data_IF_948366548326
#
_entry.id   IF_948366548326
#
_cell.length_a   1.000
_cell.length_b   1.000
_cell.length_c   1.000
_cell.angle_alpha   90.00
_cell.angle_beta   90.00
_cell.angle_gamma   90.00
#
_symmetry.space_group_name_H-M   'P 1'
#
loop_
_entity.id
_entity.type
_entity.pdbx_description
1 polymer ?
#
# COMPACT_ATOMS: atom_id res chain seq x y z
N UNK A 1 5.77 11.16 33.87
CA UNK A 1 5.94 10.43 32.71
C UNK A 1 5.14 11.36 31.95
N UNK A 2 6.22 11.96 31.04
CA UNK A 2 6.15 13.15 29.91
C UNK A 2 5.69 11.89 28.87
N UNK A 3 4.11 11.69 29.03
CA UNK A 3 3.55 11.40 27.42
C UNK A 3 3.40 11.92 26.54
N UNK A 4 4.55 11.30 25.53
CA UNK A 4 4.40 11.62 24.43
C UNK A 4 3.08 11.80 23.95
N UNK A 5 2.90 13.31 23.28
CA UNK A 5 1.64 13.68 22.54
C UNK A 5 1.40 12.72 21.24
N UNK A 6 0.45 11.75 21.39
CA UNK A 6 0.55 10.66 20.31
C UNK A 6 -0.48 11.68 18.86
N UNK A 7 0.16 10.76 17.77
CA UNK A 7 -0.13 11.48 16.36
C UNK A 7 -1.42 11.40 16.43
N UNK A 8 -2.04 12.60 16.15
CA UNK A 8 -3.82 12.74 15.40
C UNK A 8 -4.26 13.11 13.86
N UNK A 9 -2.83 12.84 13.44
CA UNK A 9 -3.19 13.44 11.94
C UNK A 9 -2.12 12.64 10.87
N UNK A 10 -2.31 12.47 9.46
CA UNK A 10 -1.24 11.85 8.73
C UNK A 10 -0.83 13.53 7.74
N UNK A 11 0.31 13.58 8.06
CA UNK A 11 0.56 15.12 7.26
C UNK A 11 0.71 14.52 5.74
N UNK A 12 1.11 13.11 5.09
CA UNK A 12 1.65 13.05 4.03
C UNK A 12 -0.28 12.96 3.35
N UNK A 13 -1.11 11.82 4.17
CA UNK A 13 -2.39 12.27 3.37
C UNK A 13 -3.48 13.43 3.79
N UNK A 14 -3.00 14.47 5.13
CA UNK A 14 -3.07 15.63 4.34
C UNK A 14 -3.08 16.62 3.41
N UNK A 15 -1.45 16.43 2.73
CA UNK A 15 -0.57 17.08 1.86
C UNK A 15 -1.35 16.72 0.35
N UNK A 16 -1.80 15.06 0.34
CA UNK A 16 -2.22 14.30 -0.33
C UNK A 16 -3.68 14.98 -1.17
N UNK A 17 -4.44 15.10 -0.18
CA UNK A 17 -5.29 15.98 -0.39
C UNK A 17 -5.64 17.04 -0.86
N UNK A 18 -5.23 18.52 -0.11
CA UNK A 18 -4.76 19.55 -0.64
C UNK A 18 -3.65 19.91 -1.55
N UNK A 19 -2.88 19.52 -1.46
CA UNK A 19 -1.58 19.65 -2.68
C UNK A 19 -1.37 18.81 -3.83
N UNK A 20 -2.01 18.08 -3.95
CA UNK A 20 -1.71 16.68 -5.42
C UNK A 20 -2.73 16.84 -6.55
N UNK A 21 -3.71 17.99 -6.36
CA UNK A 21 -4.59 19.01 -7.34
C UNK A 21 -3.40 19.93 -8.61
N UNK A 22 -2.42 19.55 -8.74
CA UNK A 22 -1.80 20.23 -10.18
C UNK A 22 -2.27 19.53 -11.50
N UNK A 23 -2.33 21.18 -12.20
CA UNK A 23 -2.59 20.38 -13.74
C UNK A 23 -2.27 18.95 -14.32
N UNK A 24 -0.85 18.39 -13.98
CA UNK A 24 -0.21 17.67 -14.16
C UNK A 24 0.04 16.83 -12.90
N UNK A 25 -0.46 15.87 -12.25
CA UNK A 25 -0.72 15.03 -10.94
C UNK A 25 0.12 13.31 -11.45
N UNK A 26 1.25 13.64 -11.23
CA UNK A 26 2.39 12.34 -11.23
C UNK A 26 2.58 11.82 -9.60
N UNK A 27 1.88 12.49 -8.45
CA UNK A 27 1.83 11.96 -7.22
C UNK A 27 0.92 11.13 -7.14
N UNK A 28 -0.09 10.48 -7.95
CA UNK A 28 -1.21 9.75 -7.30
C UNK A 28 -0.31 8.00 -7.73
N UNK A 29 -0.74 7.38 -6.73
CA UNK A 29 -0.26 6.11 -7.01
C UNK A 29 -0.93 4.83 -7.03
N UNK A 30 -2.42 4.93 -7.35
CA UNK A 30 -2.96 4.23 -7.59
C UNK A 30 -3.82 3.85 -9.35
N UNK A 31 -4.27 3.35 -10.12
CA UNK A 31 -4.62 2.96 -11.52
C UNK A 31 -5.99 4.60 -11.62
N UNK A 32 -6.24 5.08 -12.91
CA UNK A 32 -7.33 5.77 -12.78
C UNK A 32 -8.62 5.39 -12.75
N UNK A 33 -9.22 5.95 -12.47
CA UNK A 33 -10.78 5.37 -11.77
C UNK A 33 -11.31 4.66 -12.61
N UNK A 34 -12.07 3.72 -12.47
CA UNK A 34 -13.15 2.77 -13.79
C UNK A 34 -14.58 4.21 -13.40
N UNK A 35 -14.62 4.48 -15.15
CA UNK A 35 -15.84 4.83 -14.69
C UNK A 35 -17.06 3.86 -14.71
N UNK A 36 -18.68 4.70 -13.78
CA UNK A 36 -19.69 3.90 -13.93
C UNK A 36 -19.72 2.92 -15.13
N UNK A 37 -19.63 3.92 -16.62
CA UNK A 37 -20.02 3.39 -17.64
C UNK A 37 -19.29 2.18 -18.14
N UNK A 38 -17.61 1.93 -17.83
CA UNK A 38 -17.58 0.80 -17.80
C UNK A 38 -17.66 -1.01 -16.89
N UNK A 39 -18.15 -0.03 -15.46
CA UNK A 39 -18.78 -0.95 -14.72
C UNK A 39 -19.63 -1.66 -14.96
N UNK A 40 -19.99 -3.02 -14.92
CA UNK A 40 -21.13 -4.00 -15.38
C UNK A 40 -21.89 -4.20 -13.88
N UNK A 41 -22.95 -2.78 -13.85
CA UNK A 41 -23.99 -2.99 -12.77
C UNK A 41 -25.40 -2.41 -12.82
N UNK A 42 -26.11 -2.91 -13.27
CA UNK A 42 -27.15 -2.26 -13.18
C UNK A 42 -28.10 -1.65 -11.67
N UNK A 43 -28.77 -1.02 -12.10
CA UNK A 43 -29.91 -0.05 -10.74
C UNK A 43 -30.40 -1.41 -10.07
N UNK A 44 -30.89 -2.51 -10.15
CA UNK A 44 -31.27 -3.71 -9.80
C UNK A 44 -30.00 -4.31 -8.68
N UNK A 45 -29.22 -3.82 -9.11
CA UNK A 45 -27.47 -4.52 -8.12
C UNK A 45 -27.33 -3.60 -6.95
N UNK A 46 -28.42 -2.80 -6.96
CA UNK A 46 -27.86 -1.49 -6.13
C UNK A 46 -28.88 -1.68 -4.74
N UNK A 47 -29.21 -2.54 -3.87
CA UNK A 47 -29.82 -2.83 -2.94
C UNK A 47 -28.79 -2.00 -1.71
N UNK A 48 -29.76 -0.94 -1.01
CA UNK A 48 -29.10 -0.51 0.08
C UNK A 48 -29.69 -1.01 1.69
N UNK A 49 -30.52 -1.94 1.48
CA UNK A 49 -30.67 -2.80 2.88
C UNK A 49 -30.15 -3.87 3.31
N UNK A 50 -29.19 -4.04 3.59
CA UNK A 50 -28.32 -5.45 4.12
C UNK A 50 -29.41 -6.52 4.37
N UNK A 51 -28.65 -7.46 3.96
CA UNK A 51 -29.12 -8.92 4.65
C UNK A 51 -28.45 -8.80 6.41
N UNK A 52 -29.85 -9.28 7.08
CA UNK A 52 -29.63 -9.36 8.37
C UNK A 52 -28.40 -10.34 8.96
N UNK A 53 -28.00 -10.00 9.92
CA UNK A 53 -27.31 -11.11 10.71
C UNK A 53 -25.43 -11.45 10.98
N UNK A 54 -25.18 -11.56 10.61
CA UNK A 54 -23.67 -11.60 10.31
C UNK A 54 -22.62 -10.65 10.40
N UNK A 55 -21.32 -10.99 10.73
CA UNK A 55 -20.10 -10.06 10.41
C UNK A 55 -19.96 -10.47 9.01
N UNK A 56 -19.89 -8.89 8.24
CA UNK A 56 -19.51 -9.04 6.94
C UNK A 56 -20.73 -9.33 5.82
N UNK A 57 -20.82 -8.76 4.99
CA UNK A 57 -21.74 -8.89 3.67
C UNK A 57 -20.95 -10.55 3.14
N UNK A 58 -21.84 -11.90 3.54
CA UNK A 58 -21.52 -12.81 3.13
C UNK A 58 -20.91 -13.46 1.61
N UNK A 59 -22.08 -12.67 0.83
CA UNK A 59 -21.25 -12.87 -1.12
C UNK A 59 -20.00 -12.48 -1.01
N UNK A 60 -19.53 -11.22 -0.50
CA UNK A 60 -18.46 -10.61 -0.16
C UNK A 60 -17.40 -11.08 0.06
N UNK A 61 -17.57 -12.00 0.98
CA UNK A 61 -16.92 -12.84 2.18
C UNK A 61 -16.27 -13.90 1.68
N UNK A 62 -17.30 -14.87 0.80
CA UNK A 62 -17.20 -16.07 -0.29
C UNK A 62 -16.44 -15.39 -1.75
N UNK A 63 -16.42 -14.01 -1.95
CA UNK A 63 -15.79 -14.15 -2.93
C UNK A 63 -14.23 -14.01 -2.71
N UNK A 64 -14.41 -12.70 -1.56
CA UNK A 64 -12.60 -12.19 -0.61
C UNK A 64 -11.76 -13.67 -0.34
N UNK A 65 -12.66 -14.44 0.23
CA UNK A 65 -11.58 -16.49 0.64
C UNK A 65 -11.09 -16.87 -0.95
N UNK A 66 -12.49 -16.98 -1.97
CA UNK A 66 -11.34 -17.20 -2.71
C UNK A 66 -10.60 -17.31 -3.98
N UNK A 67 -11.07 -15.44 -4.27
CA UNK A 67 -9.87 -15.04 -4.25
C UNK A 67 -8.53 -15.20 -3.86
N UNK A 68 -8.26 -14.55 -2.77
CA UNK A 68 -6.97 -15.19 -1.53
C UNK A 68 -6.70 -16.82 -1.62
N UNK A 69 -7.66 -17.87 -1.70
CA UNK A 69 -7.35 -19.39 -1.32
C UNK A 69 -7.69 -19.39 -0.15
N UNK A 70 -8.05 -18.82 0.66
CA UNK A 70 -8.45 -18.98 2.34
C UNK A 70 -9.36 -19.37 2.75
N UNK A 71 -9.92 -19.91 3.87
CA UNK A 71 -11.22 -20.26 4.52
C UNK A 71 -11.77 -18.71 4.72
N UNK A 72 -13.31 -18.59 4.80
CA UNK A 72 -14.23 -17.40 5.24
C UNK A 72 -13.70 -17.33 6.73
N UNK A 73 -13.36 -17.94 7.81
CA UNK A 73 -13.08 -17.44 8.94
C UNK A 73 -11.80 -16.75 9.05
N UNK A 74 -10.78 -16.58 7.70
CA UNK A 74 -9.61 -15.73 7.86
C UNK A 74 -9.78 -14.27 6.95
N UNK A 75 -11.24 -14.51 6.48
CA UNK A 75 -10.94 -13.09 5.89
C UNK A 75 -11.99 -12.20 6.88
N UNK A 76 -11.40 -11.00 6.75
CA UNK A 76 -11.86 -9.65 7.61
C UNK A 76 -12.22 -8.90 6.31
N UNK A 77 -13.70 -8.10 5.71
CA UNK A 77 -13.48 -7.38 4.98
C UNK A 77 -13.64 -5.80 5.98
N UNK A 78 -13.12 -4.63 5.28
CA UNK A 78 -12.70 -3.41 5.56
C UNK A 78 -12.70 -2.19 5.10
N UNK A 79 -13.22 -1.15 5.20
CA UNK A 79 -12.87 0.11 4.43
C UNK A 79 -11.85 0.71 3.41
N UNK A 80 -11.16 -0.17 2.76
CA UNK A 80 -10.18 0.12 1.98
C UNK A 80 -8.93 -0.26 3.27
N UNK A 81 -7.72 -0.25 2.66
CA UNK A 81 -6.71 -1.29 3.05
C UNK A 81 -6.16 -0.34 4.41
N UNK A 82 -6.29 1.22 3.94
CA UNK A 82 -6.41 1.75 5.29
C UNK A 82 -7.01 1.91 6.53
N UNK A 83 -8.10 1.13 6.58
CA UNK A 83 -9.20 0.87 7.90
C UNK A 83 -8.54 -0.41 7.75
N UNK A 84 -7.87 -1.52 7.14
CA UNK A 84 -7.58 -2.81 7.20
C UNK A 84 -6.07 -2.43 8.16
N UNK A 85 -5.08 -1.50 7.82
CA UNK A 85 -3.98 -1.82 8.49
C UNK A 85 -4.19 -0.90 9.75
N UNK A 86 -5.08 0.13 10.02
CA UNK A 86 -6.08 0.68 11.37
C UNK A 86 -6.45 -0.76 12.41
N UNK A 87 -7.31 -1.70 11.75
CA UNK A 87 -7.65 -2.87 12.56
C UNK A 87 -6.90 -3.68 12.47
N UNK A 88 -5.73 -4.02 11.89
CA UNK A 88 -4.85 -5.32 12.21
C UNK A 88 -3.53 -4.94 12.70
N UNK A 89 -3.46 -3.75 12.74
CA UNK A 89 -2.27 -3.11 14.35
C UNK A 89 -3.14 -2.72 15.76
N UNK A 90 -4.35 -2.36 15.63
CA UNK A 90 -5.13 -2.07 16.80
C UNK A 90 -5.52 -3.35 17.39
N UNK A 91 -5.97 -4.24 16.74
CA UNK A 91 -6.10 -5.61 17.09
C UNK A 91 -4.91 -6.14 18.12
N UNK A 92 -3.90 -5.64 17.40
CA UNK A 92 -2.54 -6.36 17.78
C UNK A 92 -1.84 -5.50 19.03
N UNK A 93 -2.04 -4.51 18.95
CA UNK A 93 -1.00 -3.02 19.57
C UNK A 93 -1.85 -2.48 20.95
N UNK A 94 -1.49 -3.04 22.11
CA UNK A 94 -1.06 -1.91 23.50
C UNK A 94 -0.59 -0.57 23.25
N UNK A 95 -0.78 0.05 24.14
CA UNK A 95 0.33 1.27 24.43
C UNK A 95 1.66 1.08 25.34
N UNK A 96 2.64 1.12 24.44
CA UNK A 96 4.08 0.54 25.21
C UNK A 96 4.83 -0.20 24.53
N UNK A 97 3.60 -1.02 23.80
CA UNK A 97 4.15 -2.54 22.59
C UNK A 97 5.40 -2.13 21.61
N UNK A 98 6.23 -3.11 21.47
CA UNK A 98 7.35 -2.59 20.46
C UNK A 98 6.98 -3.38 18.86
N UNK A 99 7.04 -2.32 18.02
CA UNK A 99 7.07 -2.71 16.73
C UNK A 99 8.04 -2.34 15.62
N UNK A 100 8.22 -2.97 14.86
CA UNK A 100 9.40 -2.88 13.89
C UNK A 100 8.69 -2.29 12.75
N UNK A 101 9.23 -1.22 11.82
CA UNK A 101 8.09 -0.78 10.83
C UNK A 101 9.81 -0.12 10.13
N UNK A 102 9.75 -0.94 8.84
CA UNK A 102 10.67 -0.28 7.63
C UNK A 102 10.34 1.01 7.45
N UNK A 103 11.77 1.32 6.81
CA UNK A 103 12.21 2.75 6.31
C UNK A 103 12.52 3.06 5.53
N UNK A 104 13.26 3.80 4.27
CA UNK A 104 11.41 4.45 4.14
C UNK A 104 9.83 3.65 4.12
N UNK A 105 8.95 4.53 4.85
CA UNK A 105 7.37 3.63 4.49
C UNK A 105 6.05 4.69 4.23
N UNK A 106 5.15 4.04 3.70
CA UNK A 106 3.75 4.97 3.70
C UNK A 106 3.33 5.73 4.76
N UNK A 107 3.74 6.83 4.90
CA UNK A 107 3.39 7.30 6.33
C UNK A 107 2.14 6.83 7.01
N UNK A 108 1.53 6.66 6.76
CA UNK A 108 0.06 6.13 7.69
C UNK A 108 0.34 5.42 8.07
N UNK A 109 1.26 4.10 8.00
CA UNK A 109 1.61 2.78 8.51
C UNK A 109 2.09 3.27 9.74
N UNK A 110 3.25 3.95 10.08
CA UNK A 110 4.07 5.23 10.84
C UNK A 110 3.10 5.49 11.77
N UNK A 111 2.07 6.50 11.23
CA UNK A 111 1.02 7.29 12.52
C UNK A 111 0.62 6.43 12.96
N UNK A 112 -0.35 5.31 12.34
CA UNK A 112 -1.23 4.60 12.73
C UNK A 112 -0.19 3.97 14.29
N UNK A 113 0.71 3.57 13.93
CA UNK A 113 1.15 2.62 15.35
C UNK A 113 1.61 3.66 16.45
N UNK A 114 2.09 5.15 15.81
CA UNK A 114 2.64 6.02 16.77
C UNK A 114 0.87 6.94 17.56
N UNK A 115 -0.31 6.61 16.72
CA UNK A 115 -1.55 6.51 17.19
C UNK A 115 -1.82 6.35 18.38
N UNK A 116 -1.56 4.56 18.33
CA UNK A 116 -1.92 3.47 19.05
C UNK A 116 -0.83 3.55 20.38
N UNK A 117 0.17 4.37 20.21
CA UNK A 117 1.20 4.71 21.27
C UNK A 117 1.93 3.42 21.76
N UNK A 118 2.82 2.89 20.06
CA UNK A 118 3.66 1.63 19.95
C UNK A 118 4.81 2.50 20.39
N UNK A 119 5.99 1.75 20.41
CA UNK A 119 7.24 1.59 20.93
C UNK A 119 7.70 1.57 19.87
N UNK A 120 7.88 1.97 18.55
CA UNK A 120 8.94 2.14 17.48
C UNK A 120 9.97 2.19 17.18
N UNK A 121 10.17 1.07 16.52
CA UNK A 121 11.91 0.00 15.92
C UNK A 121 11.76 0.53 14.62
N UNK A 122 13.03 1.24 13.55
CA UNK A 122 13.17 1.49 12.59
C UNK A 122 13.74 -0.16 11.81
N UNK A 123 13.37 -0.50 10.54
CA UNK A 123 13.85 -1.52 10.11
C UNK A 123 14.54 -0.83 8.63
N UNK A 124 15.95 -0.65 8.45
CA UNK A 124 16.38 0.08 7.09
C UNK A 124 16.17 -0.56 6.09
N UNK A 125 15.98 -0.20 4.81
CA UNK A 125 15.61 -0.29 3.38
C UNK A 125 16.08 0.44 2.58
N UNK A 126 17.63 0.48 1.98
CA UNK A 126 18.47 0.96 1.84
C UNK A 126 18.54 1.56 0.02
N UNK A 127 18.45 2.42 -0.40
CA UNK A 127 18.52 3.03 -1.66
C UNK A 127 19.56 2.20 -2.58
N UNK A 128 20.96 1.61 -1.84
CA UNK A 128 22.20 1.22 -2.53
C UNK A 128 22.18 -0.50 -2.75
N UNK A 129 20.93 -0.99 -2.15
CA UNK A 129 20.58 -2.42 -1.59
C UNK A 129 19.24 -2.50 -2.88
N UNK A 130 18.60 -1.43 -3.39
CA UNK A 130 17.68 -1.59 -3.86
C UNK A 130 16.67 -1.82 -3.06
N UNK A 131 16.24 -1.38 -1.98
CA UNK A 131 15.56 -1.29 -0.96
C UNK A 131 15.30 -2.30 -0.57
N UNK A 132 15.90 -3.44 -1.07
CA UNK A 132 15.87 -5.03 -0.11
C UNK A 132 15.40 -4.78 1.42
N UNK A 133 14.72 -6.06 2.00
CA UNK A 133 14.61 -6.24 3.11
C UNK A 133 15.86 -7.34 4.01
N UNK A 134 16.94 -6.80 4.36
CA UNK A 134 18.03 -7.53 5.08
C UNK A 134 17.27 -8.14 5.56
N UNK A 135 17.67 -8.91 6.06
CA UNK A 135 16.79 -10.34 7.14
C UNK A 135 17.97 -10.00 8.15
N UNK A 136 18.92 -9.96 8.39
CA UNK A 136 20.23 -9.63 9.13
C UNK A 136 19.55 -7.95 10.35
N UNK A 137 19.12 -7.39 9.68
CA UNK A 137 18.44 -6.28 10.02
C UNK A 137 17.00 -6.60 11.03
N UNK A 138 15.93 -7.45 10.19
CA UNK A 138 14.89 -7.96 11.24
C UNK A 138 15.35 -8.84 12.20
N UNK A 139 16.41 -9.75 12.26
CA UNK A 139 17.04 -10.40 13.30
C UNK A 139 17.62 -9.54 13.81
N UNK A 140 18.36 -8.47 14.16
CA UNK A 140 19.03 -7.91 14.44
C UNK A 140 18.10 -6.86 15.96
N UNK A 141 17.03 -6.15 14.81
CA UNK A 141 15.91 -5.54 15.63
C UNK A 141 14.83 -6.78 16.51
N UNK A 142 14.66 -7.88 16.14
CA UNK A 142 13.72 -8.62 16.52
C UNK A 142 13.78 -9.12 18.45
N UNK A 143 13.11 -9.01 19.35
CA UNK A 143 13.39 -9.28 20.52
C UNK A 143 11.80 -10.02 21.20
N UNK A 144 12.16 -10.56 22.35
CA UNK A 144 11.02 -10.98 22.56
C UNK A 144 10.13 -10.15 23.07
N UNK A 145 10.12 -9.23 23.29
CA UNK A 145 9.24 -7.72 23.29
C UNK A 145 8.46 -7.83 21.74
N UNK A 146 9.00 -7.63 21.23
CA UNK A 146 8.46 -7.37 19.68
C UNK A 146 6.92 -8.11 19.38
N UNK A 147 5.81 -7.30 19.19
CA UNK A 147 5.03 -7.89 18.96
C UNK A 147 4.52 -7.67 17.46
N UNK A 148 4.49 -6.85 16.47
CA UNK A 148 4.31 -6.97 15.24
C UNK A 148 5.34 -6.19 14.48
N UNK A 149 5.70 -6.80 13.28
CA UNK A 149 6.46 -6.28 12.46
C UNK A 149 5.63 -5.51 11.32
N UNK A 150 6.42 -4.73 10.35
CA UNK A 150 5.21 -3.69 9.41
C UNK A 150 5.96 -3.82 8.45
N UNK A 151 5.43 -4.03 7.61
CA UNK A 151 6.33 -4.39 5.82
C UNK A 151 4.98 -3.79 4.79
N UNK A 152 5.74 -3.17 3.58
CA UNK A 152 4.75 -3.54 2.13
C UNK A 152 5.42 -4.08 1.16
N UNK A 153 4.64 -4.27 0.49
CA UNK A 153 4.70 -5.43 -0.60
C UNK A 153 3.71 -5.50 -1.75
N UNK A 154 4.35 -5.13 -2.91
CA UNK A 154 5.35 -4.25 -3.50
C UNK A 154 6.09 -2.96 -2.38
N UNK A 155 6.93 -2.57 -2.45
CA UNK A 155 7.21 -1.49 -1.11
C UNK A 155 6.88 -0.27 -1.61
N UNK A 156 6.04 0.52 -0.82
CA UNK A 156 5.40 2.19 -0.96
C UNK A 156 6.56 2.86 -0.23
N UNK A 157 7.58 3.81 -1.03
CA UNK A 157 7.47 4.39 -1.98
C UNK A 157 7.98 3.46 -3.03
N UNK A 158 9.05 2.77 -2.84
CA UNK A 158 10.17 2.42 -3.82
C UNK A 158 9.54 1.51 -5.30
N UNK A 159 8.68 0.44 -4.87
CA UNK A 159 8.18 -0.69 -5.27
C UNK A 159 8.94 -1.74 -5.51
N UNK A 160 10.22 -2.12 -4.70
CA UNK A 160 10.25 -3.12 -4.38
C UNK A 160 9.85 -4.23 -4.38
N UNK A 161 10.33 -5.18 -4.33
CA UNK A 161 9.28 -6.88 -4.20
C UNK A 161 10.46 -7.26 -3.06
N UNK A 162 9.93 -7.89 -2.26
CA UNK A 162 10.35 -9.03 -0.65
C UNK A 162 10.28 -10.01 -1.39
N UNK A 163 11.63 -11.31 -1.76
CA UNK A 163 11.61 -12.61 -2.36
C UNK A 163 10.63 -13.38 -1.42
N UNK A 164 10.22 -14.77 -2.03
CA UNK A 164 9.18 -15.56 -1.21
C UNK A 164 10.38 -16.03 0.10
N UNK A 165 11.74 -16.25 -0.48
CA UNK A 165 12.55 -16.98 0.85
C UNK A 165 12.47 -16.13 1.67
N UNK A 166 13.03 -14.53 1.58
CA UNK A 166 13.16 -13.44 3.09
C UNK A 166 11.46 -13.14 3.50
N UNK A 167 10.80 -13.54 2.66
CA UNK A 167 9.18 -13.64 3.39
C UNK A 167 9.00 -14.51 4.79
N UNK A 168 9.48 -15.77 4.43
CA UNK A 168 9.54 -17.09 4.69
C UNK A 168 10.37 -17.25 6.17
N UNK A 169 11.65 -16.94 6.07
CA UNK A 169 12.94 -16.49 7.09
C UNK A 169 12.21 -15.04 8.34
N UNK A 170 11.90 -14.24 7.46
CA UNK A 170 10.80 -12.95 8.85
C UNK A 170 9.79 -13.52 9.17
N UNK A 171 9.25 -14.62 8.82
CA UNK A 171 8.36 -15.14 9.24
C UNK A 171 8.26 -16.25 10.28
N UNK A 172 8.94 -16.84 10.06
CA UNK A 172 10.32 -17.82 10.82
C UNK A 172 10.22 -16.92 12.47
N UNK A 173 11.43 -15.94 11.76
CA UNK A 173 11.65 -15.22 13.09
C UNK A 173 10.86 -14.31 14.43
N UNK A 174 9.73 -13.86 13.19
CA UNK A 174 8.69 -13.25 14.24
C UNK A 174 7.87 -14.25 14.88
N UNK A 175 7.73 -15.51 14.25
CA UNK A 175 6.72 -16.62 15.22
C UNK A 175 7.95 -17.51 16.25
N UNK A 176 9.05 -17.54 15.92
CA UNK A 176 9.96 -17.39 16.95
C UNK A 176 9.39 -16.79 18.53
N UNK A 177 9.52 -15.56 18.23
CA UNK A 177 9.27 -14.75 18.99
C UNK A 177 7.51 -14.26 20.01
N UNK A 178 6.91 -14.92 18.92
CA UNK A 178 5.88 -14.76 18.97
C UNK A 178 4.94 -13.77 18.90
N UNK A 179 5.65 -13.23 17.82
CA UNK A 179 5.33 -12.00 17.26
C UNK A 179 4.72 -12.06 15.71
N UNK A 180 3.47 -11.02 15.19
CA UNK A 180 3.46 -11.18 13.85
C UNK A 180 4.01 -10.07 12.67
N UNK A 181 3.87 -10.89 11.44
CA UNK A 181 4.34 -9.92 10.28
C UNK A 181 2.91 -9.09 9.64
N UNK A 182 2.52 -7.88 9.84
CA UNK A 182 1.49 -7.42 8.91
C UNK A 182 2.36 -6.78 7.61
N UNK A 183 2.20 -7.08 6.54
CA UNK A 183 2.22 -6.88 5.37
C UNK A 183 1.13 -6.55 4.45
N UNK A 184 1.71 -5.07 4.36
CA UNK A 184 0.56 -4.86 3.08
C UNK A 184 0.68 -4.75 1.95
N UNK A 185 -0.15 -5.51 1.00
CA UNK A 185 0.16 -6.32 -0.33
C UNK A 185 -0.51 -5.50 -1.09
N UNK A 186 -1.12 -4.11 -1.10
CA UNK A 186 -2.02 -3.59 -2.18
C UNK A 186 -1.65 -3.58 -3.32
N UNK A 187 -0.20 -3.32 -4.22
CA UNK A 187 -0.01 -3.22 -4.85
C UNK A 187 0.65 -4.92 -5.50
N UNK A 188 0.57 -5.65 -4.83
CA UNK A 188 1.31 -7.14 -5.10
C UNK A 188 0.63 -7.81 -6.52
N UNK A 189 -0.79 -7.43 -6.65
CA UNK A 189 -1.46 -8.08 -7.74
C UNK A 189 -0.95 -7.49 -9.17
N UNK A 190 -0.11 -6.17 -9.31
CA UNK A 190 0.64 -5.72 -10.26
C UNK A 190 1.78 -6.51 -10.76
N UNK A 191 2.02 -7.54 -10.14
CA UNK A 191 3.16 -8.44 -10.60
C UNK A 191 2.27 -9.45 -11.62
N UNK A 192 1.04 -9.37 -12.04
CA UNK A 192 0.20 -10.28 -12.42
C UNK A 192 0.28 -11.84 -12.81
N UNK A 193 0.77 -12.08 -13.96
CA UNK A 193 1.22 -13.98 -13.74
C UNK A 193 2.19 -14.25 -13.57
N UNK A 194 3.17 -13.37 -12.84
CA UNK A 194 4.63 -13.71 -12.51
C UNK A 194 4.74 -14.57 -11.43
N UNK A 195 3.67 -14.84 -10.76
CA UNK A 195 3.88 -15.73 -9.42
C UNK A 195 4.55 -15.06 -8.38
N UNK A 196 3.28 -14.06 -7.94
CA UNK A 196 3.30 -13.07 -6.34
C UNK A 196 3.72 -14.00 -5.55
N UNK A 197 4.94 -13.32 -4.48
CA UNK A 197 4.90 -13.89 -3.08
C UNK A 197 3.60 -13.74 -1.87
N UNK A 198 2.90 -14.12 -2.22
CA UNK A 198 1.46 -13.52 -1.16
C UNK A 198 2.25 -14.16 0.16
N UNK A 199 1.89 -13.74 1.08
CA UNK A 199 2.52 -14.11 2.46
C UNK A 199 1.47 -14.89 3.44
N UNK A 200 0.36 -15.08 3.28
CA UNK A 200 -0.65 -15.79 3.66
C UNK A 200 -0.56 -16.89 3.89
N UNK A 201 -0.39 -17.55 2.26
CA UNK A 201 -0.11 -19.00 1.86
C UNK A 201 1.76 -19.29 2.47
N UNK A 202 2.62 -18.32 1.93
CA UNK A 202 3.94 -18.60 2.74
C UNK A 202 3.65 -18.38 4.41
N UNK A 203 3.10 -18.58 5.27
CA UNK A 203 2.95 -18.23 6.73
C UNK A 203 1.94 -19.82 7.23
N UNK A 204 0.84 -20.08 6.49
CA UNK A 204 0.94 -21.71 6.32
C UNK A 204 1.77 -22.54 6.50
N UNK A 205 2.99 -22.49 5.65
CA UNK A 205 3.80 -23.15 5.30
C UNK A 205 4.90 -23.05 6.73
N UNK A 206 4.92 -22.39 6.97
CA UNK A 206 6.05 -22.11 8.97
C UNK A 206 4.79 -22.83 9.66
N UNK A 207 3.80 -22.39 9.92
CA UNK A 207 2.84 -22.89 11.14
C UNK A 207 1.33 -23.53 10.50
N UNK A 208 0.81 -24.19 11.35
CA UNK A 208 -0.16 -23.92 11.54
C UNK A 208 -1.21 -23.20 11.16
N UNK A 209 -2.29 -22.84 10.33
CA UNK A 209 -3.46 -22.24 10.16
C UNK A 209 -3.88 -21.14 11.31
N UNK A 210 -3.95 -21.42 12.70
CA UNK A 210 -3.93 -21.14 13.64
C UNK A 210 -3.16 -20.01 14.35
N UNK A 211 -1.82 -20.58 13.78
CA UNK A 211 -0.59 -20.11 14.29
C UNK A 211 -0.29 -19.32 13.06
N UNK A 212 -0.73 -19.12 12.01
CA UNK A 212 0.09 -18.10 11.12
C UNK A 212 0.41 -16.53 11.31
N UNK A 213 1.46 -16.55 11.27
CA UNK A 213 2.58 -15.52 11.58
C UNK A 213 2.09 -14.08 10.78
N UNK A 214 1.45 -14.70 9.24
CA UNK A 214 1.21 -12.90 8.93
C UNK A 214 -0.13 -12.40 9.00
N UNK A 215 -0.37 -11.18 8.63
CA UNK A 215 -1.40 -10.54 8.86
C UNK A 215 -1.53 -9.50 7.50
N UNK A 216 -2.43 -10.12 6.14
CA UNK A 216 -1.97 -9.52 4.98
C UNK A 216 -2.98 -8.07 5.24
N UNK A 217 -3.17 -7.15 4.21
CA UNK A 217 -3.91 -6.39 3.81
C UNK A 217 -4.05 -6.35 2.80
N UNK A 218 -5.02 -6.01 1.38
CA UNK A 218 -5.12 -5.29 0.66
C UNK A 218 -6.44 -4.59 -0.07
N UNK A 219 -6.56 -4.08 -1.58
CA UNK A 219 -7.79 -3.49 -1.33
C UNK A 219 -7.75 -3.75 -2.86
N UNK A 220 -9.19 -3.71 -3.60
CA UNK A 220 -9.73 -3.28 -5.24
C UNK A 220 -8.96 -1.88 -4.99
N UNK A 221 -8.68 -1.12 -4.76
CA UNK A 221 -8.19 0.81 -4.47
C UNK A 221 -7.10 1.06 -5.62
N UNK A 222 -5.94 0.25 -5.52
CA UNK A 222 -4.48 0.61 -6.37
C UNK A 222 -4.57 -0.26 -7.86
N UNK A 223 -4.79 -1.21 -7.75
CA UNK A 223 -4.59 -2.41 -8.45
C UNK A 223 -5.64 -2.44 -9.83
N UNK A 224 -6.57 -2.27 -9.19
CA UNK A 224 -7.82 -2.16 -10.24
C UNK A 224 -8.56 -1.22 -10.34
N UNK A 225 -8.21 0.24 -9.85
CA UNK A 225 -8.68 1.92 -9.76
C UNK A 225 -10.36 1.46 -9.61
N UNK A 226 -10.43 0.93 -8.42
CA UNK A 226 -12.04 0.62 -7.82
C UNK A 226 -11.55 1.51 -6.27
N UNK A 227 -11.25 2.44 -6.01
CA UNK A 227 -11.02 3.40 -4.83
C UNK A 227 -12.28 3.54 -4.32
N UNK A 228 -13.68 4.18 -5.01
CA UNK A 228 -14.53 4.19 -4.82
C UNK A 228 -15.57 3.43 -4.24
N UNK A 229 -15.62 2.39 -4.24
CA UNK A 229 -16.07 1.35 -3.65
C UNK A 229 -15.34 1.14 -2.29
N UNK A 230 -14.09 1.45 -1.67
CA UNK A 230 -13.52 1.13 -0.25
C UNK A 230 -13.67 -0.58 0.22
N UNK A 231 -13.48 -1.21 -0.84
CA UNK A 231 -13.25 -2.59 -0.45
C UNK A 231 -11.72 -2.81 -0.45
N UNK A 232 -11.41 -3.12 1.28
CA UNK A 232 -10.45 -3.78 1.35
C UNK A 232 -10.19 -4.72 1.99
N UNK A 233 -9.68 -5.49 2.65
CA UNK A 233 -9.66 -6.89 3.55
C UNK A 233 -8.21 -7.44 4.33
N UNK A 234 -8.65 -7.69 5.08
CA UNK A 234 -7.64 -8.41 5.88
C UNK A 234 -7.61 -10.11 6.07
N UNK A 235 -6.12 -10.65 5.69
CA UNK A 235 -5.91 -11.86 6.12
C UNK A 235 -5.10 -12.66 7.58
N UNK A 236 -5.74 -12.68 8.22
CA UNK A 236 -5.77 -13.31 9.57
C UNK A 236 -5.79 -14.84 9.96
N UNK A 237 -4.72 -15.38 10.98
CA UNK A 237 -5.75 -16.57 11.84
C UNK A 237 -7.14 -16.17 12.11
N UNK A 238 -7.72 -17.35 12.37
CA UNK A 238 -9.32 -16.94 12.58
C UNK A 238 -9.60 -16.84 13.79
N UNK A 239 -8.93 -16.79 14.72
CA UNK A 239 -9.06 -16.10 16.16
C UNK A 239 -8.59 -14.84 16.25
N UNK A 240 -7.58 -14.43 15.48
CA UNK A 240 -7.04 -12.91 15.06
C UNK A 240 -8.35 -11.94 13.85
N UNK A 241 -8.32 -13.07 13.33
CA UNK A 241 -10.07 -12.53 12.39
C UNK A 241 -10.70 -12.16 13.12
N UNK A 242 -11.62 -13.26 14.27
CA UNK A 242 -12.83 -12.69 14.96
C UNK A 242 -11.76 -11.52 16.06
N UNK A 243 -10.94 -11.33 16.23
CA UNK A 243 -10.65 -10.02 17.08
C UNK A 243 -10.72 -8.75 16.39
N UNK A 244 -10.04 -9.03 15.15
CA UNK A 244 -10.59 -7.90 14.07
C UNK A 244 -12.07 -7.47 14.24
N UNK A 245 -13.15 -8.07 13.90
CA UNK A 245 -14.48 -7.90 13.50
C UNK A 245 -15.09 -7.73 14.55
N UNK A 246 -15.05 -7.62 15.88
CA UNK A 246 -15.06 -7.88 17.05
C UNK A 246 -14.62 -5.93 17.20
N UNK A 247 -13.72 -5.75 17.37
CA UNK A 247 -12.59 -4.45 17.22
C UNK A 247 -14.13 -3.81 15.66
N UNK A 248 -13.89 -3.88 14.73
CA UNK A 248 -14.75 -2.97 14.20
C UNK A 248 -15.89 -2.55 14.17
N UNK A 249 -16.85 -3.25 15.17
CA UNK A 249 -18.15 -2.84 16.03
C UNK A 249 -17.73 -1.51 16.52
N UNK A 250 -16.16 -1.45 17.27
CA UNK A 250 -16.54 0.69 17.91
C UNK A 250 -16.08 1.25 16.80
N UNK A 251 -15.81 0.71 15.76
CA UNK A 251 -15.44 2.33 13.97
C UNK A 251 -16.10 2.42 13.18
N UNK A 252 -16.82 1.38 12.79
CA UNK A 252 -17.59 0.64 11.31
C UNK A 252 -18.52 0.04 11.46
N UNK A 253 -18.63 -0.70 12.33
CA UNK A 253 -20.54 -1.31 12.71
C UNK A 253 -20.80 -2.46 11.77
N UNK A 254 -21.18 -1.32 10.38
CA UNK A 254 -21.89 -2.20 9.43
C UNK A 254 -20.93 -1.58 7.88
N UNK A 255 -20.33 -1.84 7.27
CA UNK A 255 -20.12 -1.47 6.19
C UNK A 255 -21.44 -0.99 5.39
N UNK A 256 -21.15 -0.16 4.24
CA UNK A 256 -22.37 0.70 2.95
C UNK A 256 -22.22 -0.57 2.62
N UNK A 257 -23.69 -1.12 2.37
CA UNK A 257 -24.40 -2.32 1.75
C UNK A 257 -23.92 -2.44 0.08
N UNK A 258 -24.55 -0.74 -0.59
CA UNK A 258 -24.56 -0.43 -1.93
C UNK A 258 -23.16 -0.97 -2.43
N UNK A 259 -21.78 -0.67 -1.52
CA UNK A 259 -20.31 -0.40 -1.55
C UNK A 259 -20.28 -2.26 -1.80
N UNK A 260 -20.67 -3.29 -1.09
CA UNK A 260 -20.14 -4.19 -0.74
C UNK A 260 -20.70 -5.03 -2.25
N UNK A 261 -22.20 -4.77 -2.49
CA UNK A 261 -22.78 -5.20 -3.68
C UNK A 261 -21.94 -4.83 -4.99
N UNK A 262 -21.48 -4.12 -4.88
CA UNK A 262 -20.67 -3.65 -6.37
C UNK A 262 -19.07 -4.09 -5.91
N UNK A 263 -18.56 -4.41 -4.86
CA UNK A 263 -17.80 -5.12 -4.79
C UNK A 263 -17.74 -6.60 -5.45
N UNK A 264 -19.07 -7.08 -4.99
CA UNK A 264 -18.96 -8.38 -5.46
C UNK A 264 -18.99 -8.46 -7.44
N UNK A 265 -19.82 -7.44 -7.78
CA UNK A 265 -19.78 -7.62 -9.30
C UNK A 265 -18.48 -7.34 -9.59
N UNK A 266 -17.29 -6.23 -8.83
CA UNK A 266 -16.09 -6.44 -9.11
C UNK A 266 -15.14 -7.55 -9.11
N UNK A 267 -15.43 -8.67 -8.26
CA UNK A 267 -14.83 -10.13 -8.16
C UNK A 267 -15.00 -10.57 -9.36
N UNK A 268 -16.32 -10.67 -9.36
CA UNK A 268 -17.08 -11.91 -10.44
C UNK A 268 -16.36 -10.73 -12.17
N UNK A 269 -15.95 -9.56 -12.29
CA UNK A 269 -15.07 -9.28 -13.06
C UNK A 269 -13.96 -8.85 -13.39
N UNK A 270 -12.91 -9.40 -12.44
CA UNK A 270 -11.81 -9.07 -11.93
C UNK A 270 -10.77 -9.19 -13.47
N UNK A 271 -10.72 -10.54 -13.83
CA UNK A 271 -9.73 -10.33 -15.18
C UNK A 271 -10.24 -8.94 -15.85
N UNK A 272 -11.73 -8.33 -15.66
CA UNK A 272 -11.55 -7.27 -17.20
C UNK A 272 -10.39 -6.23 -16.60
N UNK A 273 -11.19 -5.80 -15.03
CA UNK A 273 -10.07 -4.75 -14.51
C UNK A 273 -8.42 -4.91 -14.84
N UNK A 274 -8.04 -6.29 -14.72
CA UNK A 274 -6.83 -6.52 -14.41
C UNK A 274 -6.12 -6.15 -15.82
N UNK A 275 -6.82 -6.58 -17.16
CA UNK A 275 -6.46 -6.60 -18.02
C UNK A 275 -6.25 -5.09 -18.46
N UNK A 276 -7.19 -3.93 -18.08
CA UNK A 276 -7.47 -2.67 -18.21
C UNK A 276 -6.30 -2.17 -17.32
N UNK A 277 -5.61 -2.58 -16.09
CA UNK A 277 -4.30 -2.30 -15.76
C UNK A 277 -2.94 -2.50 -16.01
N UNK A 278 -3.20 -3.93 -16.58
CA UNK A 278 -1.89 -4.49 -17.45
C UNK A 278 -1.82 -3.73 -18.56
N UNK A 279 -3.03 -3.27 -19.72
CA UNK A 279 -2.98 -2.72 -21.17
C UNK A 279 -1.98 -0.87 -20.64
N UNK A 280 -2.62 -0.64 -19.30
CA UNK A 280 -2.43 1.13 -19.02
C UNK A 280 -0.75 1.16 -18.67
N UNK A 281 -0.21 0.24 -17.68
CA UNK A 281 0.96 -0.14 -16.88
C UNK A 281 1.93 -0.58 -18.22
N UNK A 282 1.79 -1.45 -19.08
CA UNK A 282 2.57 -1.60 -20.51
C UNK A 282 3.33 -0.28 -21.04
N UNK A 283 2.10 0.65 -21.26
CA UNK A 283 2.12 1.78 -22.19
C UNK A 283 3.20 2.92 -21.16
N UNK A 284 2.48 2.68 -19.83
CA UNK A 284 3.22 3.73 -19.38
C UNK A 284 4.54 3.32 -18.61
N UNK A 285 4.84 2.49 -18.19
CA UNK A 285 6.00 1.69 -17.87
C UNK A 285 7.31 1.66 -18.90
N UNK A 286 7.15 1.59 -19.97
CA UNK A 286 8.22 2.05 -21.26
C UNK A 286 8.21 3.29 -21.29
N UNK A 287 7.68 4.31 -21.02
CA UNK A 287 7.54 5.76 -20.97
C UNK A 287 8.38 6.29 -19.90
N UNK A 288 8.01 6.14 -18.72
CA UNK A 288 8.66 6.40 -17.52
C UNK A 288 10.54 5.56 -17.51
N UNK A 289 10.28 4.32 -18.23
CA UNK A 289 11.26 3.94 -18.22
C UNK A 289 12.62 4.33 -19.24
N UNK A 290 12.13 4.87 -20.45
CA UNK A 290 12.67 5.70 -21.60
C UNK A 290 13.17 7.24 -20.77
N UNK A 291 12.31 8.13 -19.79
CA UNK A 291 12.13 9.07 -19.45
C UNK A 291 13.27 9.29 -18.22
N UNK A 292 13.47 8.16 -17.61
CA UNK A 292 14.66 8.10 -16.56
C UNK A 292 16.11 7.37 -16.93
N UNK A 293 16.05 6.64 -18.17
CA UNK A 293 17.24 6.78 -19.13
C UNK A 293 17.85 7.76 -19.61
N UNK A 294 16.85 8.61 -19.97
CA UNK A 294 17.50 9.85 -20.41
C UNK A 294 18.16 10.97 -19.63
N UNK A 295 17.84 10.62 -18.20
CA UNK A 295 18.46 11.49 -17.16
C UNK A 295 19.86 11.05 -16.62
N UNK A 296 20.73 11.94 -16.18
CA UNK A 296 21.72 11.87 -15.41
C UNK A 296 21.87 12.88 -14.04
N UNK A 297 20.75 13.84 -14.14
CA UNK A 297 20.08 13.93 -12.82
C UNK A 297 19.55 13.35 -11.92
N UNK A 298 19.07 12.09 -11.94
CA UNK A 298 18.23 11.67 -11.33
C UNK A 298 19.14 10.03 -11.20
N UNK A 299 18.78 9.32 -10.28
CA UNK A 299 19.50 8.13 -10.10
C UNK A 299 18.12 7.37 -9.13
N UNK A 300 17.38 6.19 -9.60
CA UNK A 300 16.28 5.46 -9.37
C UNK A 300 16.55 4.10 -9.60
N UNK A 301 16.28 3.13 -8.23
CA UNK A 301 15.67 1.92 -8.50
C UNK A 301 14.73 1.52 -9.25
N UNK A 302 14.88 0.49 -10.07
CA UNK A 302 14.09 -0.29 -11.25
C UNK A 302 12.83 -1.41 -10.51
N UNK A 303 11.78 -0.66 -10.34
CA UNK A 303 11.06 -1.57 -9.63
C UNK A 303 10.49 -3.07 -10.21
N UNK A 304 10.38 -4.12 -10.38
CA UNK A 304 9.41 -5.06 -10.82
C UNK A 304 8.43 -5.41 -11.77
N UNK A 305 7.69 -4.12 -10.66
CA UNK A 305 6.51 -4.25 -11.21
C UNK A 305 6.04 -2.57 -10.03
N UNK A 306 4.57 -2.33 -10.25
CA UNK A 306 4.20 -1.42 -9.89
C UNK A 306 3.58 -0.09 -10.57
N UNK A 307 3.28 0.77 -10.02
CA UNK A 307 2.22 2.38 -10.27
C UNK A 307 3.16 3.14 -9.96
N UNK A 308 3.98 3.13 -8.98
CA UNK A 308 5.55 3.76 -8.34
C UNK A 308 6.67 3.67 -8.54
N UNK A 309 7.24 4.93 -8.99
CA UNK A 309 9.18 4.81 -8.69
C UNK A 309 9.36 6.24 -7.74
N UNK A 310 10.87 6.32 -7.25
CA UNK A 310 11.25 6.76 -6.30
C UNK A 310 12.54 7.27 -6.65
N UNK A 311 12.68 8.21 -7.66
CA UNK A 311 13.85 8.36 -7.93
C UNK A 311 14.42 9.89 -7.18
N UNK A 312 15.58 9.71 -6.70
CA UNK A 312 16.62 10.95 -5.78
C UNK A 312 16.93 11.70 -6.93
N UNK A 313 17.01 12.67 -6.64
CA UNK A 313 18.04 14.04 -7.21
C UNK A 313 19.51 13.33 -6.75
N UNK A 314 20.52 14.33 -7.83
CA UNK A 314 22.11 13.58 -7.59
C UNK A 314 22.81 14.96 -7.07
N UNK A 315 21.34 16.26 -7.28
CA UNK A 315 22.39 17.47 -6.78
C UNK A 315 21.39 18.13 -6.45
N UNK A 316 21.49 19.23 -5.79
CA UNK A 316 20.61 20.59 -5.69
C UNK A 316 19.72 20.57 -4.44
N UNK A 317 19.09 21.49 -4.09
CA UNK A 317 18.19 21.75 -2.68
C UNK A 317 16.71 20.74 -3.29
N UNK A 318 16.17 19.84 -2.73
CA UNK A 318 14.98 19.18 -3.48
C UNK A 318 13.69 19.98 -2.69
N UNK A 319 13.47 20.66 -1.80
CA UNK A 319 12.66 21.80 -1.58
C UNK A 319 12.58 22.62 -2.40
N UNK A 320 13.91 23.52 -3.23
CA UNK A 320 13.59 24.32 -4.55
C UNK A 320 13.06 23.63 -5.48
N UNK A 321 13.80 22.45 -6.07
CA UNK A 321 12.98 21.94 -7.24
C UNK A 321 11.62 21.71 -6.97
N UNK A 322 10.71 21.09 -5.57
CA UNK A 322 9.30 20.80 -5.94
C UNK A 322 8.74 22.51 -5.67
N UNK A 323 9.31 23.41 -5.58
CA UNK A 323 8.33 24.54 -5.44
C UNK A 323 8.61 24.93 -6.81
N UNK A 324 9.52 25.33 -7.72
CA UNK A 324 9.99 25.01 -9.05
C UNK A 324 8.70 24.28 -10.12
N UNK A 325 8.91 23.13 -9.94
CA UNK A 325 7.90 22.18 -10.55
C UNK A 325 6.43 22.39 -10.51
N UNK A 326 6.08 22.88 -9.13
CA UNK A 326 4.69 22.93 -8.69
C UNK A 326 4.60 24.38 -9.61
N UNK A 327 5.09 25.10 -9.30
CA UNK A 327 4.60 27.30 -9.31
C UNK A 327 5.22 27.29 -10.60
N UNK A 328 5.83 26.97 -11.45
CA UNK A 328 6.13 27.34 -12.81
C UNK A 328 5.82 26.36 -13.63
N UNK A 329 5.88 24.69 -13.78
CA UNK A 329 5.53 23.93 -14.31
C UNK A 329 4.32 23.41 -14.24
N UNK A 330 3.10 23.46 -12.91
CA UNK A 330 2.38 23.04 -12.59
C UNK A 330 2.74 21.72 -12.46
N UNK A 331 3.32 21.17 -12.24
CA UNK A 331 3.40 19.43 -11.97
C UNK A 331 3.47 19.04 -10.38
N UNK A 332 2.88 17.90 -9.97
CA UNK A 332 2.92 17.65 -8.68
C UNK A 332 3.70 15.96 -8.76
N UNK A 333 5.20 15.93 -8.09
CA UNK A 333 5.39 14.65 -7.15
C UNK A 333 5.18 14.63 -5.99
N UNK A 334 5.29 13.70 -5.10
CA UNK A 334 5.24 13.64 -4.04
C UNK A 334 6.38 13.57 -3.43
N UNK A 335 6.69 14.57 -2.54
CA UNK A 335 7.96 14.90 -1.78
C UNK A 335 8.78 13.69 -0.79
N UNK A 336 10.32 13.09 -1.18
CA UNK A 336 10.37 12.13 -0.69
C UNK A 336 10.60 12.54 1.16
N UNK A 337 10.46 13.56 1.66
CA UNK A 337 10.35 14.38 2.86
C UNK A 337 9.45 13.14 3.70
N UNK A 338 8.03 13.09 3.34
CA UNK A 338 7.31 12.04 3.42
C UNK A 338 7.26 10.85 3.71
N UNK A 339 8.42 10.22 2.89
CA UNK A 339 9.08 9.12 3.13
C UNK A 339 10.23 8.92 4.24
N UNK A 340 10.60 10.27 4.65
CA UNK A 340 11.97 10.83 5.46
C UNK A 340 13.29 10.13 4.55
N UNK A 341 12.80 10.12 3.59
CA UNK A 341 14.14 10.36 2.93
C UNK A 341 14.15 11.69 1.58
N UNK A 342 14.73 12.74 1.91
CA UNK A 342 14.27 14.60 1.54
C UNK A 342 14.58 14.50 -0.12
N UNK A 343 15.90 13.72 -0.43
CA UNK A 343 16.89 13.83 -1.59
C UNK A 343 15.70 12.89 -3.30
N UNK A 344 14.71 12.39 -2.26
CA UNK A 344 13.25 11.46 -2.90
C UNK A 344 12.83 11.95 -3.58
N UNK A 345 11.77 11.86 -4.40
CA UNK A 345 10.30 12.07 -4.91
C UNK A 345 9.87 10.64 -5.55
N UNK A 346 8.49 10.69 -5.35
CA UNK A 346 7.73 9.65 -5.83
C UNK A 346 6.87 9.91 -7.20
N UNK A 347 6.97 9.10 -7.76
CA UNK A 347 6.41 9.43 -9.31
C UNK A 347 5.17 8.26 -9.13
N UNK A 348 4.05 8.84 -9.23
CA UNK A 348 2.86 7.73 -10.24
C UNK A 348 2.71 7.65 -11.63
N UNK A 349 3.01 6.54 -12.18
CA UNK A 349 2.68 5.82 -13.24
C UNK A 349 1.31 5.28 -13.41
N UNK A 350 0.09 5.65 -12.87
CA UNK A 350 -0.90 5.35 -12.71
C UNK A 350 -2.37 5.82 -13.15
N UNK A 351 -1.95 7.16 -13.79
CA UNK A 351 -2.73 7.62 -14.38
C UNK A 351 -2.90 7.74 -16.08
N UNK A 352 -3.58 8.10 -16.67
CA UNK A 352 -3.48 8.32 -18.23
C UNK A 352 -2.65 8.65 -18.98
N UNK A 353 -2.59 7.50 -19.81
CA UNK A 353 -0.88 8.05 -20.55
C UNK A 353 -0.41 9.09 -21.00
N UNK A 354 -1.60 10.18 -21.60
CA UNK A 354 -1.54 11.44 -22.51
C UNK A 354 -0.83 12.53 -21.16
N UNK A 355 -1.90 12.11 -20.16
CA UNK A 355 -1.39 13.09 -19.02
C UNK A 355 0.13 12.51 -17.97
N UNK A 356 0.25 11.15 -18.47
CA UNK A 356 1.62 10.77 -17.72
C UNK A 356 2.72 11.08 -18.44
N UNK A 357 2.86 11.48 -19.85
CA UNK A 357 3.67 11.68 -21.16
C UNK A 357 3.93 13.47 -20.42
N UNK A 358 2.46 14.36 -20.49
CA UNK A 358 2.76 15.70 -20.27
C UNK A 358 3.78 16.31 -19.06
N UNK A 359 2.72 15.27 -18.08
CA UNK A 359 4.03 15.12 -16.60
C UNK A 359 4.90 15.17 -16.93
N UNK A 360 5.66 14.27 -17.46
CA UNK A 360 7.15 14.13 -17.96
C UNK A 360 7.68 14.59 -18.73
N UNK A 361 7.12 15.16 -19.54
CA UNK A 361 7.70 16.58 -20.26
C UNK A 361 7.58 17.30 -19.24
N UNK A 362 7.21 18.15 -18.44
CA UNK A 362 7.35 19.22 -17.51
C UNK A 362 8.27 18.56 -16.47
N UNK A 363 7.83 17.72 -15.94
CA UNK A 363 9.07 16.82 -15.11
C UNK A 363 10.95 17.29 -15.70
N UNK A 364 11.00 16.71 -17.06
CA UNK A 364 12.53 17.20 -17.50
C UNK A 364 12.50 18.56 -17.97
N UNK A 365 11.41 19.34 -18.27
CA UNK A 365 12.28 20.70 -18.50
C UNK A 365 12.29 21.41 -16.90
N UNK A 366 11.18 21.16 -16.00
CA UNK A 366 11.82 21.55 -14.35
C UNK A 366 13.44 21.31 -14.29
N UNK A 367 13.60 19.97 -14.26
CA UNK A 367 15.15 19.30 -14.20
C UNK A 367 16.13 20.03 -15.19
N UNK A 368 15.67 20.32 -16.39
CA UNK A 368 16.84 20.94 -17.07
C UNK A 368 17.23 22.44 -16.88
N UNK A 369 15.75 23.35 -15.95
CA UNK A 369 16.36 24.52 -15.60
C UNK A 369 16.62 24.86 -14.39
N UNK A 370 16.36 23.75 -13.31
CA UNK A 370 17.19 23.31 -12.15
C UNK A 370 18.87 23.17 -12.49
N UNK A 371 19.53 22.47 -12.97
CA UNK A 371 20.62 22.06 -13.32
C UNK A 371 21.09 23.72 -13.60
N UNK A 372 20.61 24.24 -13.88
CA UNK A 372 21.20 25.99 -13.98
C UNK A 372 21.62 26.66 -13.14
N UNK A 373 20.82 26.41 -12.12
CA UNK A 373 21.07 27.04 -11.10
C UNK A 373 21.73 26.51 -9.76
#
# INVERSE_FOLDING_TARGET
MNGSKRTKRSVYIEWAKTHSHAKFNLATSGLTSVPLSEFPVDLKDLEITPAAGAYGYKALQERLARHNGVPEECVVAATGTSMANHLAMAAMLDPGDEVLIEQPVYGPLLNIAEYLGARIKRVPRRFETGFAVELSEIEKAVTGETRLIVLSNLHNPSGALIPATTLRAIGESAHRVGAHVLVDEVYLDLLFDTGAPYCFPIGQAIATRDENPFIVTNSLTKVYGLSGLRCGWILAAPALAKRMWLLDDLYGSVAAHAAERMSVIAFDHLDQFRERARALLTANRAMIDSFLDSRQDLECFRPPAGTVFFPRLTHGDPEAFFHLLREKYKTTVVPGTFFEMPQHFRIGIGGDTAGLRDGLERLGAALDEFAKH
#
